data_IF_427228820241
#
_entry.id   IF_427228820241
#
_cell.length_a   1.000
_cell.length_b   1.000
_cell.length_c   1.000
_cell.angle_alpha   90.00
_cell.angle_beta   90.00
_cell.angle_gamma   90.00
#
_symmetry.space_group_name_H-M   'P 1'
#
loop_
_entity.id
_entity.type
_entity.pdbx_description
1 polymer ?
#
# COMPACT_ATOMS: atom_id res chain seq x y z
N UNK A 1 -2.84 -2.17 -11.89
CA UNK A 1 -1.72 -1.74 -13.24
C UNK A 1 -2.54 -1.63 -13.67
N UNK A 2 -1.89 -0.47 -14.99
CA UNK A 2 -2.64 -0.28 -15.96
C UNK A 2 -2.32 -0.91 -17.45
N UNK A 3 -3.24 -1.38 -17.70
CA UNK A 3 -3.14 -2.60 -19.25
C UNK A 3 -2.98 -1.84 -20.34
N UNK A 4 -3.34 -0.49 -20.60
CA UNK A 4 -3.30 0.10 -21.98
C UNK A 4 -2.52 1.34 -22.25
N UNK A 5 -1.65 1.13 -21.10
CA UNK A 5 0.37 1.74 -21.44
C UNK A 5 1.06 0.92 -22.47
N UNK A 6 1.17 0.74 -23.07
CA UNK A 6 2.15 0.83 -24.22
C UNK A 6 3.77 0.97 -23.17
N UNK A 7 4.54 0.07 -22.63
CA UNK A 7 5.42 0.40 -21.67
C UNK A 7 6.95 1.03 -22.65
N UNK A 8 7.24 2.43 -22.27
CA UNK A 8 8.63 3.07 -23.24
C UNK A 8 9.77 2.24 -22.42
N UNK A 9 10.62 2.69 -23.30
CA UNK A 9 12.49 1.81 -22.28
C UNK A 9 12.61 0.80 -23.18
N UNK A 10 11.58 -0.01 -23.51
CA UNK A 10 11.75 -1.35 -24.45
C UNK A 10 11.03 -2.27 -22.83
N UNK A 11 10.59 -2.22 -22.17
CA UNK A 11 9.74 -2.84 -21.18
C UNK A 11 8.93 -3.60 -21.56
N UNK A 12 8.32 -4.54 -20.77
CA UNK A 12 7.70 -5.38 -21.44
C UNK A 12 6.07 -5.19 -20.72
N UNK A 13 4.79 -5.17 -21.47
CA UNK A 13 3.68 -5.42 -21.20
C UNK A 13 3.68 -6.19 -19.80
N UNK A 14 2.55 -5.84 -19.17
CA UNK A 14 2.91 -6.88 -17.22
C UNK A 14 1.81 -7.88 -17.16
N UNK A 15 0.39 -7.03 -17.95
CA UNK A 15 -0.79 -7.46 -18.09
C UNK A 15 -0.65 -9.03 -18.64
N UNK A 16 -0.84 -9.92 -17.54
CA UNK A 16 -0.79 -11.73 -17.92
C UNK A 16 -1.73 -12.08 -18.44
N UNK A 17 -2.90 -11.50 -18.78
CA UNK A 17 -4.27 -12.26 -19.54
C UNK A 17 -4.46 -10.96 -20.47
N UNK A 18 -5.21 -11.05 -21.39
CA UNK A 18 -5.82 -10.49 -22.65
C UNK A 18 -6.75 -9.28 -22.41
N UNK A 19 -7.79 -9.90 -21.62
CA UNK A 19 -9.03 -8.89 -21.41
C UNK A 19 -8.12 -7.30 -20.55
N UNK A 20 -7.54 -7.98 -19.98
CA UNK A 20 -6.76 -6.71 -18.97
C UNK A 20 -6.04 -5.57 -19.40
N UNK A 21 -5.25 -5.76 -20.59
CA UNK A 21 -5.31 -4.42 -21.30
C UNK A 21 -5.94 -3.79 -22.50
N UNK A 22 -6.65 -3.27 -21.34
CA UNK A 22 -8.17 -2.88 -21.54
C UNK A 22 -7.52 -1.11 -20.60
N UNK A 23 -7.84 -0.54 -21.30
CA UNK A 23 -7.76 1.63 -20.25
C UNK A 23 -8.40 1.04 -19.03
N UNK A 24 -7.86 1.41 -17.96
CA UNK A 24 -8.46 1.27 -16.60
C UNK A 24 -7.49 0.32 -15.88
N UNK A 25 -7.81 0.32 -14.01
CA UNK A 25 -7.20 -0.85 -13.54
C UNK A 25 -7.33 -2.50 -14.13
N UNK A 26 -5.96 -3.20 -13.81
CA UNK A 26 -6.11 -4.66 -14.33
C UNK A 26 -5.31 -4.88 -12.62
N UNK A 27 -5.89 -6.11 -12.53
CA UNK A 27 -5.14 -6.80 -11.01
C UNK A 27 -4.11 -7.65 -11.56
N UNK A 28 -3.21 -7.63 -11.18
CA UNK A 28 -2.13 -8.06 -10.49
C UNK A 28 -2.59 -9.71 -10.08
N UNK A 29 -2.49 -11.05 -10.72
CA UNK A 29 -2.71 -12.31 -10.38
C UNK A 29 -1.24 -12.85 -9.17
N UNK A 30 -1.66 -12.88 -8.36
CA UNK A 30 -0.41 -13.18 -7.42
C UNK A 30 -0.86 -14.55 -6.92
N UNK A 31 -0.16 -15.69 -6.43
CA UNK A 31 -0.16 -17.12 -5.74
C UNK A 31 -0.95 -17.20 -4.72
N UNK A 32 -1.80 -17.77 -4.80
CA UNK A 32 -2.40 -17.90 -3.61
C UNK A 32 -2.24 -19.54 -2.18
N UNK A 33 -1.83 -19.13 -0.92
CA UNK A 33 -1.36 -19.86 -0.43
C UNK A 33 -2.57 -20.13 1.34
N UNK A 34 -2.00 -21.37 2.07
CA UNK A 34 -3.18 -21.37 3.06
C UNK A 34 -2.44 -20.03 4.42
N UNK A 35 -2.91 -19.47 5.39
CA UNK A 35 -2.30 -18.27 6.29
C UNK A 35 -1.18 -19.11 6.68
N UNK A 36 -1.00 -20.11 6.48
CA UNK A 36 0.72 -20.39 7.55
C UNK A 36 1.74 -20.19 6.23
N UNK A 37 1.14 -19.93 5.33
CA UNK A 37 2.38 -20.43 4.24
C UNK A 37 3.06 -21.70 3.82
N UNK A 38 2.13 -22.70 4.36
CA UNK A 38 2.96 -24.01 4.09
C UNK A 38 2.17 -24.85 2.85
N UNK A 39 1.52 -24.36 2.55
CA UNK A 39 0.40 -25.30 1.50
C UNK A 39 0.10 -23.85 0.14
N UNK A 40 0.25 -24.18 -0.94
CA UNK A 40 -0.08 -23.47 -2.25
C UNK A 40 -0.75 -24.03 -2.41
N UNK A 41 -1.90 -23.77 -2.66
CA UNK A 41 -2.99 -24.31 -3.26
C UNK A 41 -3.66 -23.53 -5.35
N UNK A 42 -2.33 -22.25 -4.87
CA UNK A 42 -2.22 -21.64 -6.39
C UNK A 42 -1.42 -21.29 -6.59
N UNK A 43 -0.88 -21.19 -7.91
CA UNK A 43 0.25 -20.78 -7.91
C UNK A 43 0.06 -19.74 -9.13
N UNK A 44 0.89 -18.79 -9.57
CA UNK A 44 0.44 -17.65 -10.45
C UNK A 44 0.11 -18.40 -12.13
N UNK A 45 0.76 -18.94 -12.80
CA UNK A 45 0.07 -19.39 -13.88
C UNK A 45 -1.00 -20.00 -14.19
N UNK A 46 -1.72 -21.07 -12.75
CA UNK A 46 -2.84 -21.26 -12.08
C UNK A 46 -4.29 -20.30 -11.86
N UNK A 47 -3.89 -19.33 -11.45
CA UNK A 47 -4.72 -18.06 -11.10
C UNK A 47 -4.44 -17.15 -12.26
N UNK A 48 -3.53 -17.35 -13.81
CA UNK A 48 -4.02 -16.67 -14.62
C UNK A 48 -4.82 -17.42 -16.09
N UNK A 49 -5.25 -18.14 -15.20
CA UNK A 49 -5.23 -19.43 -16.11
C UNK A 49 -6.86 -19.14 -15.77
N UNK A 50 -7.04 -19.03 -14.34
CA UNK A 50 -8.67 -18.64 -13.40
C UNK A 50 -9.25 -16.92 -14.35
N UNK A 51 -7.90 -16.50 -14.44
CA UNK A 51 -8.49 -14.69 -14.89
C UNK A 51 -9.14 -14.96 -16.51
N UNK A 52 -7.81 -15.71 -17.78
CA UNK A 52 -8.44 -16.13 -18.64
C UNK A 52 -9.47 -16.85 -19.01
N UNK A 53 -10.02 -18.19 -18.33
CA UNK A 53 -11.69 -18.44 -18.24
C UNK A 53 -12.26 -17.84 -17.58
N UNK A 54 -12.21 -16.60 -16.62
CA UNK A 54 -12.69 -15.94 -15.78
C UNK A 54 -13.93 -17.22 -14.67
N UNK A 55 -12.49 -18.12 -14.03
CA UNK A 55 -13.46 -19.09 -13.51
C UNK A 55 -13.59 -20.31 -13.81
N UNK A 56 -13.99 -20.62 -15.46
CA UNK A 56 -14.07 -22.02 -15.93
C UNK A 56 -13.74 -22.57 -16.33
N UNK A 57 -13.28 -23.70 -16.31
CA UNK A 57 -13.06 -24.82 -16.94
C UNK A 57 -11.71 -24.59 -17.83
N UNK A 58 -10.51 -24.65 -17.98
CA UNK A 58 -9.76 -25.24 -16.94
C UNK A 58 -9.53 -24.52 -15.57
N UNK A 59 -9.88 -23.40 -14.96
CA UNK A 59 -9.58 -22.93 -13.81
C UNK A 59 -9.54 -24.02 -12.44
N UNK A 60 -8.67 -24.16 -11.69
CA UNK A 60 -8.36 -25.01 -10.30
C UNK A 60 -9.60 -24.75 -9.38
N UNK A 61 -10.50 -25.33 -9.04
CA UNK A 61 -11.53 -24.46 -7.85
C UNK A 61 -10.26 -24.49 -6.84
N UNK A 62 -9.54 -24.61 -6.18
CA UNK A 62 -7.99 -24.10 -5.00
C UNK A 62 -7.73 -23.03 -5.38
N UNK A 63 -8.00 -22.48 -6.23
CA UNK A 63 -7.62 -21.07 -6.51
C UNK A 63 -8.44 -19.98 -6.20
N UNK A 64 -9.54 -20.84 -5.36
CA UNK A 64 -10.71 -19.32 -4.54
C UNK A 64 -11.03 -18.50 -5.33
N UNK A 65 -10.82 -18.25 -6.69
CA UNK A 65 -11.38 -17.60 -7.70
C UNK A 65 -12.58 -17.45 -7.91
N UNK A 66 -13.05 -16.00 -7.54
CA UNK A 66 -14.40 -15.09 -7.59
C UNK A 66 -14.41 -14.28 -8.77
N UNK A 67 -15.01 -14.96 -9.45
CA UNK A 67 -15.40 -13.98 -10.77
C UNK A 67 -16.14 -13.21 -10.13
N UNK A 68 -16.34 -11.76 -11.15
CA UNK A 68 -16.69 -10.59 -10.98
C UNK A 68 -16.03 -9.67 -9.16
N UNK A 69 -15.00 -10.36 -8.63
CA UNK A 69 -14.66 -9.46 -7.27
C UNK A 69 -13.26 -9.79 -7.56
N UNK A 70 -12.38 -10.90 -8.18
CA UNK A 70 -11.25 -10.85 -8.64
C UNK A 70 -10.53 -10.14 -9.84
N UNK A 71 -11.57 -10.34 -10.96
CA UNK A 71 -11.25 -9.80 -11.64
C UNK A 71 -11.15 -8.18 -11.81
N UNK A 72 -11.80 -7.33 -10.88
CA UNK A 72 -12.29 -5.96 -11.10
C UNK A 72 -12.37 -5.66 -9.31
N UNK A 73 -11.51 -6.19 -8.45
CA UNK A 73 -11.51 -5.67 -7.05
C UNK A 73 -11.05 -3.80 -6.72
N UNK A 74 -9.95 -3.70 -7.50
CA UNK A 74 -10.17 -1.83 -7.14
C UNK A 74 -11.31 -1.26 -7.60
N UNK A 75 -12.14 -2.02 -8.69
CA UNK A 75 -13.08 -0.89 -9.14
C UNK A 75 -13.97 -1.12 -7.99
N UNK A 76 -14.53 -2.57 -7.49
CA UNK A 76 -15.40 -2.68 -6.62
C UNK A 76 -15.23 -1.95 -5.37
N UNK A 77 -14.20 -1.80 -4.63
CA UNK A 77 -13.58 -1.25 -3.81
C UNK A 77 -13.26 0.49 -3.99
N UNK A 78 -13.09 0.73 -5.31
CA UNK A 78 -13.32 2.26 -5.27
C UNK A 78 -15.25 2.66 -5.33
N UNK A 79 -15.93 1.60 -5.92
CA UNK A 79 -17.29 2.39 -5.29
C UNK A 79 -17.50 2.06 -4.33
N UNK A 80 -17.54 1.72 -3.33
CA UNK A 80 -17.52 1.14 -1.83
C UNK A 80 -17.09 2.72 -1.53
N UNK A 81 -16.04 2.75 -1.73
CA UNK A 81 -15.38 3.91 -1.34
C UNK A 81 -15.66 5.44 -1.56
N UNK A 82 -16.04 5.60 -2.74
CA UNK A 82 -17.40 6.71 -3.05
C UNK A 82 -18.07 6.66 -2.78
N UNK A 83 -19.20 6.02 -2.25
CA UNK A 83 -20.36 5.73 -1.69
C UNK A 83 -20.15 5.88 -0.68
N UNK A 84 -18.93 5.53 0.41
CA UNK A 84 -19.26 5.82 1.63
C UNK A 84 -18.35 7.25 1.86
N UNK A 85 -17.39 7.86 1.02
CA UNK A 85 -17.31 9.34 0.94
C UNK A 85 -17.97 10.28 0.94
N UNK A 86 -19.27 9.62 -0.50
CA UNK A 86 -20.02 10.63 -1.10
C UNK A 86 -20.77 11.36 0.44
N UNK A 87 -21.02 9.72 1.96
CA UNK A 87 -21.84 10.27 2.75
C UNK A 87 -21.50 10.68 3.79
N UNK A 88 -19.81 10.48 3.93
CA UNK A 88 -19.30 11.01 5.32
C UNK A 88 -18.01 12.06 5.41
N UNK A 89 -17.58 12.53 3.78
CA UNK A 89 -17.31 13.67 3.27
C UNK A 89 -15.64 13.74 4.10
N UNK A 90 -15.03 12.90 3.75
CA UNK A 90 -13.60 12.72 4.85
C UNK A 90 -12.95 14.08 4.07
N UNK A 91 -12.19 14.27 5.52
CA UNK A 91 -10.90 15.53 5.35
C UNK A 91 -9.82 15.06 4.26
N UNK A 92 -9.70 13.54 4.36
CA UNK A 92 -8.10 13.17 3.84
C UNK A 92 -8.08 12.38 3.86
N UNK A 93 -7.47 11.82 2.87
CA UNK A 93 -7.18 9.79 2.60
C UNK A 93 -5.39 9.61 3.51
N UNK A 94 -6.14 8.82 3.91
CA UNK A 94 -4.23 7.48 4.10
C UNK A 94 -3.83 6.57 3.04
N UNK A 95 -3.37 6.58 2.21
CA UNK A 95 -2.87 5.70 1.08
C UNK A 95 -1.51 5.07 1.83
N UNK A 96 -1.80 3.63 1.64
CA UNK A 96 -0.02 3.00 2.13
C UNK A 96 0.49 2.06 1.39
N UNK A 97 0.97 3.01 0.20
CA UNK A 97 1.60 2.51 -0.72
C UNK A 97 1.55 1.16 -1.29
N UNK A 98 2.26 0.74 -2.14
CA UNK A 98 1.45 0.01 -3.27
C UNK A 98 1.07 0.46 -4.18
N UNK A 99 1.45 2.20 -4.48
CA UNK A 99 0.54 2.70 -5.51
C UNK A 99 -0.01 2.49 -6.59
N UNK A 100 1.48 1.98 -7.42
CA UNK A 100 1.03 1.57 -8.63
C UNK A 100 1.69 -0.13 -8.99
N UNK A 101 0.76 -0.98 -9.06
CA UNK A 101 1.12 -2.28 -9.56
C UNK A 101 1.64 -2.32 -11.17
N UNK A 102 2.38 -3.63 -11.51
CA UNK A 102 3.20 -4.55 -10.89
C UNK A 102 4.75 -3.90 -10.09
N UNK A 103 5.21 -2.49 -10.23
CA UNK A 103 6.87 -2.00 -10.55
C UNK A 103 6.61 -0.56 -10.38
N UNK A 104 5.35 -0.02 -9.91
CA UNK A 104 5.69 1.56 -9.88
C UNK A 104 5.01 2.30 -11.15
N UNK A 105 5.99 3.52 -11.25
CA UNK A 105 5.85 3.82 -12.31
C UNK A 105 6.62 3.40 -13.66
N UNK A 106 6.43 3.13 -14.51
CA UNK A 106 6.93 2.00 -15.61
C UNK A 106 7.69 2.59 -16.40
N UNK A 107 9.22 3.25 -15.83
CA UNK A 107 9.81 3.94 -16.46
C UNK A 107 11.10 3.94 -15.45
N UNK A 108 12.19 4.07 -16.00
CA UNK A 108 13.52 4.43 -14.76
C UNK A 108 13.58 5.34 -13.86
N UNK A 109 14.38 5.13 -13.04
CA UNK A 109 14.01 6.71 -11.93
C UNK A 109 15.19 7.04 -12.23
N UNK A 110 14.91 8.47 -11.74
CA UNK A 110 16.39 9.53 -11.94
C UNK A 110 15.63 10.27 -13.12
N UNK A 111 14.07 10.93 -13.17
CA UNK A 111 14.02 12.36 -13.83
C UNK A 111 13.74 13.35 -13.21
N UNK A 112 14.24 14.87 -13.86
CA UNK A 112 14.07 15.92 -12.98
C UNK A 112 12.83 15.86 -11.94
N UNK A 113 12.82 15.87 -10.98
CA UNK A 113 12.01 16.42 -10.35
C UNK A 113 10.68 17.54 -10.55
N UNK A 114 11.06 18.76 -11.46
CA UNK A 114 10.17 19.67 -12.03
C UNK A 114 9.58 19.03 -13.21
N UNK A 115 9.71 17.67 -13.75
CA UNK A 115 9.06 17.20 -14.84
C UNK A 115 8.34 15.97 -14.58
N UNK A 116 7.14 15.57 -15.19
CA UNK A 116 6.34 15.06 -15.26
C UNK A 116 6.35 13.96 -16.44
N UNK A 117 6.58 12.63 -16.18
CA UNK A 117 6.90 12.03 -17.48
C UNK A 117 5.56 11.25 -17.56
N UNK A 118 5.47 11.10 -19.53
CA UNK A 118 3.93 10.29 -20.23
C UNK A 118 3.89 9.26 -19.18
N UNK A 119 4.79 8.12 -18.67
CA UNK A 119 3.95 7.22 -18.07
C UNK A 119 3.59 7.36 -16.69
N UNK A 120 4.39 8.39 -15.95
CA UNK A 120 3.43 8.86 -14.93
C UNK A 120 2.47 9.47 -15.08
N UNK A 121 2.29 10.44 -15.96
CA UNK A 121 0.82 11.07 -16.24
C UNK A 121 -0.47 10.23 -16.55
N UNK A 122 0.08 9.24 -17.59
CA UNK A 122 -0.98 8.04 -18.16
C UNK A 122 -1.47 7.41 -16.88
N UNK A 123 -0.03 6.40 -15.98
CA UNK A 123 -0.82 5.88 -15.12
C UNK A 123 -1.53 6.30 -14.03
N UNK A 124 -1.25 7.82 -13.67
CA UNK A 124 -1.98 8.22 -12.56
C UNK A 124 -3.85 8.59 -13.14
N UNK A 125 -3.46 9.20 -14.56
CA UNK A 125 -4.83 9.31 -14.83
C UNK A 125 -5.68 7.63 -14.87
N UNK A 126 -5.17 6.89 -15.42
CA UNK A 126 -5.98 5.76 -15.40
C UNK A 126 -6.18 5.03 -14.36
N UNK A 127 -5.01 5.15 -12.93
CA UNK A 127 -4.99 4.05 -12.13
C UNK A 127 -5.86 4.76 -10.73
N UNK A 128 -5.22 6.19 -10.94
CA UNK A 128 -5.67 6.75 -9.89
C UNK A 128 -7.01 8.22 -9.58
N UNK A 129 -6.60 9.36 -10.73
CA UNK A 129 -7.49 10.16 -10.81
C UNK A 129 -8.78 9.79 -11.58
N UNK A 130 -8.83 8.97 -12.66
CA UNK A 130 -9.89 8.24 -13.47
C UNK A 130 -11.11 7.38 -12.71
N UNK A 131 -9.84 6.89 -11.65
CA UNK A 131 -10.90 5.65 -10.25
C UNK A 131 -11.27 6.78 -9.17
N UNK A 132 -10.60 7.21 -8.59
CA UNK A 132 -10.80 8.02 -7.26
C UNK A 132 -11.13 9.56 -7.14
N UNK A 133 -12.63 9.99 -7.87
CA UNK A 133 -13.06 11.12 -8.21
C UNK A 133 -14.75 10.86 -7.99
N UNK A 134 -15.22 12.18 -7.52
CA UNK A 134 -16.41 11.91 -7.09
C UNK A 134 -16.97 12.92 -5.75
N UNK A 135 -17.93 13.05 -4.99
CA UNK A 135 -18.53 13.60 -3.80
C UNK A 135 -17.72 12.93 -2.93
N UNK A 136 -17.16 13.74 -1.99
CA UNK A 136 -15.86 13.48 -0.99
C UNK A 136 -14.42 12.81 -1.52
N UNK A 137 -14.34 13.15 -2.78
CA UNK A 137 -12.57 12.64 -2.79
C UNK A 137 -12.25 13.55 -3.79
N UNK A 138 -13.46 14.73 -4.73
CA UNK A 138 -12.49 15.53 -5.45
C UNK A 138 -12.04 16.83 -4.50
N UNK A 139 -10.83 16.79 -5.19
CA UNK A 139 -9.80 17.61 -4.15
C UNK A 139 -9.88 17.38 -2.77
N UNK A 140 -10.21 16.15 -2.09
CA UNK A 140 -9.68 15.56 -1.05
C UNK A 140 -7.99 15.32 -0.73
N UNK A 141 -7.19 16.20 -0.11
CA UNK A 141 -5.80 15.28 -0.14
C UNK A 141 -5.03 14.04 0.17
N UNK A 142 -4.17 13.12 -0.24
CA UNK A 142 -4.13 11.92 -0.29
C UNK A 142 -2.45 12.28 -0.02
N UNK A 143 -2.68 11.30 1.41
CA UNK A 143 -1.09 11.24 2.13
C UNK A 143 -0.90 10.22 2.05
N UNK A 144 0.53 10.35 1.52
CA UNK A 144 1.19 8.46 0.61
C UNK A 144 2.38 8.35 1.19
N UNK A 145 2.35 6.84 1.26
CA UNK A 145 4.10 6.57 1.19
C UNK A 145 4.12 5.95 0.11
N UNK A 146 5.37 5.02 -0.41
CA UNK A 146 5.70 3.80 -1.23
C UNK A 146 5.89 2.74 -0.50
N UNK A 147 5.09 2.04 -1.37
CA UNK A 147 5.60 0.27 -0.94
C UNK A 147 6.79 -0.68 -1.44
N UNK A 148 6.88 -1.75 -1.65
CA UNK A 148 7.83 -2.11 -2.36
C UNK A 148 7.70 -2.69 -3.60
N UNK A 149 6.58 -2.17 -4.48
CA UNK A 149 6.20 -2.16 -5.83
C UNK A 149 6.40 -1.15 -6.47
N UNK A 150 5.98 0.12 -5.34
CA UNK A 150 6.45 1.43 -5.95
C UNK A 150 7.79 1.94 -6.52
N UNK A 151 8.79 1.10 -5.80
CA UNK A 151 9.98 1.35 -5.62
C UNK A 151 10.80 -0.20 -7.13
N UNK A 152 9.64 -1.05 -7.43
CA UNK A 152 9.87 -2.17 -8.29
C UNK A 152 9.43 -3.20 -8.47
N UNK A 153 9.41 -3.41 -7.07
CA UNK A 153 8.61 -5.14 -6.63
C UNK A 153 10.03 -6.14 -6.58
N UNK A 154 10.27 -6.30 -7.51
CA UNK A 154 11.76 -7.44 -7.65
C UNK A 154 13.24 -6.80 -8.01
N UNK A 155 13.17 -5.17 -8.49
CA UNK A 155 13.67 -4.42 -8.87
C UNK A 155 13.86 -2.97 -8.17
N UNK A 156 14.75 -2.36 -8.34
CA UNK A 156 15.03 -1.15 -7.31
C UNK A 156 14.67 0.28 -8.37
N UNK A 157 15.01 0.00 -9.47
CA UNK A 157 15.08 1.22 -10.71
C UNK A 157 13.86 1.52 -11.24
N UNK A 158 12.84 1.41 -10.52
CA UNK A 158 11.30 1.80 -11.12
C UNK A 158 11.53 3.43 -10.79
N UNK A 159 10.45 3.95 -10.96
CA UNK A 159 10.17 5.54 -11.93
C UNK A 159 9.89 6.12 -10.40
N UNK A 160 9.97 5.42 -8.82
CA UNK A 160 9.43 6.13 -7.64
C UNK A 160 9.52 7.65 -7.49
N UNK A 161 10.66 7.97 -7.80
CA UNK A 161 10.73 9.17 -7.95
C UNK A 161 9.84 10.35 -8.61
N UNK A 162 9.35 10.17 -9.57
CA UNK A 162 7.87 10.41 -10.16
C UNK A 162 6.63 10.55 -9.31
N UNK A 163 6.57 9.38 -8.55
CA UNK A 163 4.63 9.61 -7.55
C UNK A 163 5.55 10.57 -6.29
N UNK A 164 7.21 10.71 -6.03
CA UNK A 164 7.39 12.51 -5.63
C UNK A 164 6.92 13.32 -6.06
N UNK A 165 7.49 13.14 -7.41
CA UNK A 165 7.07 14.70 -7.98
C UNK A 165 6.03 14.66 -8.52
N UNK A 166 5.32 14.19 -8.78
CA UNK A 166 4.14 14.50 -8.72
C UNK A 166 3.14 15.23 -7.56
N UNK A 167 3.35 14.96 -6.57
CA UNK A 167 2.90 16.13 -5.34
C UNK A 167 2.67 17.61 -5.89
N UNK A 168 4.14 17.85 -6.73
CA UNK A 168 3.81 19.22 -6.99
C UNK A 168 3.27 19.38 -8.26
N UNK A 169 2.48 18.51 -9.15
CA UNK A 169 1.73 18.24 -10.49
C UNK A 169 -0.03 18.31 -9.93
N UNK A 170 0.05 17.66 -9.02
CA UNK A 170 -1.27 17.72 -8.10
C UNK A 170 -1.98 18.23 -7.57
N UNK A 171 -3.31 18.80 -6.90
CA UNK A 171 -3.84 19.51 -6.05
C UNK A 171 -4.07 18.71 -4.91
N UNK A 172 -4.26 17.00 -5.07
CA UNK A 172 -4.38 16.15 -4.21
C UNK A 172 -3.29 15.03 -3.32
N UNK A 173 -2.68 14.92 -4.58
CA UNK A 173 -1.44 13.78 -4.06
C UNK A 173 -0.62 14.38 -3.40
N UNK A 174 -0.04 13.84 -2.02
CA UNK A 174 0.85 14.37 -1.12
C UNK A 174 1.80 13.15 -1.20
N UNK A 175 2.91 13.61 -1.31
CA UNK A 175 4.27 12.44 -0.82
C UNK A 175 5.41 12.73 -1.22
N UNK A 176 5.53 13.87 -0.64
CA UNK A 176 6.98 14.80 -0.85
C UNK A 176 8.58 14.16 -0.58
N UNK A 177 8.63 13.47 0.05
CA UNK A 177 9.55 12.81 0.27
C UNK A 177 9.53 10.80 0.64
N UNK A 178 10.42 9.91 0.73
CA UNK A 178 10.12 8.75 1.24
C UNK A 178 9.68 8.67 2.60
N UNK A 179 10.10 9.67 3.44
CA UNK A 179 9.23 9.69 4.82
C UNK A 179 9.22 11.17 4.94
N UNK A 180 7.80 11.13 5.75
CA UNK A 180 7.66 12.63 6.20
C UNK A 180 7.16 12.91 7.37
N UNK A 181 6.35 14.48 7.81
CA UNK A 181 5.98 14.35 8.50
C UNK A 181 4.34 15.42 7.54
N UNK A 182 3.55 15.26 8.52
CA UNK A 182 2.25 16.26 8.14
C UNK A 182 1.21 16.35 9.84
N UNK A 183 1.20 17.46 10.06
CA UNK A 183 -0.37 18.02 10.92
C UNK A 183 -1.54 18.36 10.52
N UNK A 184 -2.29 18.20 11.07
CA UNK A 184 -3.69 18.02 10.76
C UNK A 184 -4.48 19.11 12.27
N UNK A 185 -4.83 20.00 11.83
CA UNK A 185 -5.25 21.07 12.77
C UNK A 185 -6.85 21.14 13.18
N UNK A 186 -7.80 21.11 13.29
CA UNK A 186 -9.08 21.04 13.86
C UNK A 186 -9.04 21.81 14.66
N UNK A 187 -8.31 23.33 14.57
CA UNK A 187 -8.71 24.85 15.80
C UNK A 187 -10.01 24.99 16.13
N UNK A 188 -10.94 24.66 15.36
CA UNK A 188 -12.87 24.78 15.83
C UNK A 188 -13.46 23.63 17.24
N UNK A 189 -12.13 22.58 16.82
CA UNK A 189 -12.56 21.78 17.55
C UNK A 189 -11.93 21.14 19.01
N UNK A 190 -10.52 22.33 19.21
CA UNK A 190 -9.66 21.96 19.80
C UNK A 190 -8.86 20.57 20.05
N UNK A 191 -8.45 20.54 18.95
CA UNK A 191 -7.53 19.20 18.67
C UNK A 191 -6.69 18.97 17.21
N UNK A 192 -5.51 18.44 17.25
CA UNK A 192 -4.44 18.44 16.24
C UNK A 192 -4.28 16.94 16.19
N UNK A 193 -3.63 16.54 14.75
CA UNK A 193 -3.57 15.34 14.84
C UNK A 193 -1.77 15.37 13.68
N UNK A 194 -0.84 14.73 14.48
CA UNK A 194 0.27 14.58 13.87
C UNK A 194 0.91 13.35 13.43
N UNK A 195 0.84 13.04 11.66
CA UNK A 195 1.23 11.58 10.98
C UNK A 195 2.29 11.54 10.31
N UNK A 196 3.37 10.63 10.61
CA UNK A 196 4.67 10.11 10.84
C UNK A 196 4.66 8.98 9.35
N UNK A 197 4.82 9.82 8.28
CA UNK A 197 5.04 8.74 7.27
C UNK A 197 6.30 8.14 7.06
N UNK A 198 6.15 6.77 7.10
CA UNK A 198 7.63 6.27 6.67
C UNK A 198 8.00 5.43 5.98
N UNK A 199 8.79 5.10 5.17
CA UNK A 199 9.47 3.96 3.92
C UNK A 199 10.09 2.74 5.15
N UNK A 200 9.16 1.74 5.08
CA UNK A 200 10.13 0.76 6.00
C UNK A 200 10.52 -0.53 4.96
N UNK A 201 10.65 0.03 3.34
CA UNK A 201 10.97 -1.21 2.48
C UNK A 201 12.22 -1.70 2.31
N UNK A 202 12.98 -1.66 3.29
CA UNK A 202 14.16 -2.14 3.60
C UNK A 202 13.90 -3.82 4.23
N UNK A 203 12.70 -4.34 4.42
CA UNK A 203 12.20 -5.41 4.62
C UNK A 203 12.52 -6.44 3.44
N UNK A 204 12.06 -5.35 2.32
CA UNK A 204 12.09 -6.18 0.88
C UNK A 204 13.45 -6.01 0.28
N UNK A 205 14.39 -5.29 0.63
CA UNK A 205 16.09 -4.62 0.24
C UNK A 205 17.00 -5.86 0.83
N UNK A 206 16.64 -7.25 0.46
CA UNK A 206 17.57 -8.56 0.71
C UNK A 206 18.97 -8.35 -0.07
N UNK A 207 20.16 -9.19 0.35
CA UNK A 207 21.21 -9.67 -0.27
C UNK A 207 20.73 -9.43 -1.79
N UNK A 208 21.30 -9.56 -2.91
CA UNK A 208 21.18 -9.80 -3.90
C UNK A 208 21.43 -10.52 -4.64
N UNK A 209 21.33 -11.52 -4.07
CA UNK A 209 21.24 -13.52 -4.44
C UNK A 209 19.85 -13.75 -3.89
N UNK A 210 19.56 -13.40 -2.77
CA UNK A 210 18.24 -13.76 -2.04
C UNK A 210 16.90 -13.43 -2.98
N UNK A 211 15.82 -14.49 -2.90
CA UNK A 211 14.44 -14.41 -2.73
C UNK A 211 14.28 -13.51 -4.17
N UNK A 212 14.79 -14.03 -5.76
CA UNK A 212 15.03 -13.03 -6.20
C UNK A 212 13.63 -12.65 -7.02
N UNK A 213 12.28 -13.05 -6.73
CA UNK A 213 10.79 -13.06 -6.98
C UNK A 213 10.58 -11.56 -6.56
N UNK A 214 10.75 -11.13 -4.81
CA UNK A 214 10.17 -10.46 -4.03
C UNK A 214 11.10 -9.18 -3.51
N UNK A 215 12.50 -9.79 -4.38
CA UNK A 215 13.96 -9.24 -3.31
C UNK A 215 13.86 -7.46 -3.92
N UNK A 216 13.40 -6.55 -3.80
CA UNK A 216 14.02 -5.38 -4.97
C UNK A 216 15.62 -5.09 -5.13
N UNK A 217 16.68 -5.89 -4.70
CA UNK A 217 17.52 -5.51 -4.62
C UNK A 217 18.21 -6.42 -5.29
N UNK A 218 17.40 -7.58 -5.94
CA UNK A 218 18.20 -9.36 -6.30
C UNK A 218 19.03 -8.71 -7.80
N UNK A 219 19.81 -9.08 -8.18
CA UNK A 219 20.67 -9.43 -9.28
C UNK A 219 20.28 -9.83 -10.31
N UNK A 220 19.22 -10.86 -9.75
CA UNK A 220 18.39 -11.34 -11.26
C UNK A 220 17.66 -10.88 -12.36
N UNK A 221 17.18 -9.47 -11.73
CA UNK A 221 16.19 -8.62 -12.18
C UNK A 221 16.57 -6.98 -12.72
N UNK A 222 17.53 -6.81 -11.62
CA UNK A 222 17.86 -5.54 -11.84
C UNK A 222 19.29 -5.69 -12.89
N UNK A 223 19.71 -5.03 -13.80
CA UNK A 223 20.43 -4.79 -14.89
C UNK A 223 21.76 -4.48 -13.69
N UNK A 224 23.12 -5.14 -14.18
CA UNK A 224 24.28 -4.84 -13.82
C UNK A 224 24.22 -3.38 -13.91
N UNK A 225 23.87 -2.16 -14.73
CA UNK A 225 24.64 -0.98 -14.78
C UNK A 225 23.33 -0.26 -14.23
N UNK A 226 22.02 -0.73 -13.36
CA UNK A 226 20.58 -0.30 -12.93
C UNK A 226 21.69 1.00 -11.70
N UNK A 227 21.06 2.24 -11.43
CA UNK A 227 20.95 2.95 -10.83
C UNK A 227 19.89 3.99 -10.74
N UNK A 228 19.94 4.33 -9.19
CA UNK A 228 18.51 5.65 -9.06
C UNK A 228 19.08 6.82 -8.40
N UNK A 229 20.80 7.21 -8.62
CA UNK A 229 21.95 7.70 -7.61
C UNK A 229 21.43 9.47 -8.63
N UNK A 230 20.78 9.64 -9.79
CA UNK A 230 19.94 10.48 -10.06
C UNK A 230 19.35 11.15 -9.26
N UNK A 231 18.51 10.46 -8.97
CA UNK A 231 17.37 10.75 -8.08
C UNK A 231 17.78 10.41 -6.44
N UNK A 232 19.25 10.67 -5.61
CA UNK A 232 19.64 10.39 -4.69
C UNK A 232 19.03 8.90 -4.01
N UNK A 233 18.53 7.67 -4.80
CA UNK A 233 18.03 6.02 -4.94
C UNK A 233 19.73 5.56 -4.86
N UNK A 234 19.52 4.09 -4.95
CA UNK A 234 20.28 3.29 -4.61
C UNK A 234 21.46 3.57 -5.89
N UNK A 235 22.96 3.35 -5.82
CA UNK A 235 23.82 3.28 -6.78
C UNK A 235 23.78 2.78 -7.51
N UNK A 236 23.65 1.13 -7.14
CA UNK A 236 24.48 -0.15 -8.06
C UNK A 236 23.32 -1.21 -7.00
N UNK A 237 23.44 -2.35 -8.17
CA UNK A 237 22.29 -3.34 -7.09
C UNK A 237 22.88 -3.91 -5.66
N UNK A 238 24.48 -3.78 -5.98
CA UNK A 238 25.22 -4.12 -4.47
C UNK A 238 25.23 -3.13 -3.33
N UNK A 239 25.09 -1.82 -3.96
CA UNK A 239 24.54 -0.76 -2.76
C UNK A 239 23.38 -0.93 -2.14
N UNK A 240 22.06 -1.52 -2.88
CA UNK A 240 20.88 -1.40 -2.76
C UNK A 240 20.55 -2.06 -1.42
N UNK A 241 20.39 -3.11 -1.05
CA UNK A 241 20.37 -3.47 0.46
C UNK A 241 20.88 -2.29 1.59
N UNK A 242 22.39 -1.70 2.07
CA UNK A 242 23.12 -0.57 2.30
C UNK A 242 21.78 0.38 2.26
N UNK A 243 21.34 0.88 1.07
CA UNK A 243 20.86 2.38 0.98
C UNK A 243 19.76 1.85 1.72
N UNK A 244 18.64 1.12 1.16
CA UNK A 244 17.32 1.00 1.89
C UNK A 244 17.58 0.84 3.79
N UNK A 245 18.57 0.08 3.82
CA UNK A 245 19.01 -0.16 5.76
C UNK A 245 19.07 1.06 6.24
N UNK A 246 19.91 1.90 5.58
CA UNK A 246 20.20 3.46 5.72
C UNK A 246 19.68 4.73 6.16
N UNK A 247 18.41 4.46 4.88
CA UNK A 247 17.26 5.08 4.75
C UNK A 247 16.42 4.86 5.97
N UNK A 248 16.21 3.32 6.30
CA UNK A 248 15.77 3.10 7.53
C UNK A 248 16.05 3.63 8.84
N UNK A 249 17.83 3.33 9.14
CA UNK A 249 18.29 3.63 10.10
C UNK A 249 18.06 5.72 10.51
N UNK A 250 18.10 5.94 9.54
CA UNK A 250 17.96 7.33 9.43
C UNK A 250 16.36 8.21 10.12
N UNK A 251 15.80 7.13 9.69
CA UNK A 251 14.18 7.62 9.94
C UNK A 251 13.89 7.20 11.62
N UNK A 252 14.31 6.13 11.92
CA UNK A 252 14.03 5.56 13.33
C UNK A 252 14.36 6.82 14.67
N UNK A 253 15.41 7.61 14.22
CA UNK A 253 15.73 8.74 14.87
C UNK A 253 15.16 10.07 14.98
N UNK A 254 15.17 10.25 13.85
CA UNK A 254 13.98 11.17 13.57
C UNK A 254 12.35 11.32 13.57
N UNK A 255 12.26 10.07 13.34
CA UNK A 255 10.75 10.42 14.23
C UNK A 255 10.38 9.90 15.72
N UNK A 256 11.19 9.40 16.48
CA UNK A 256 11.46 9.26 17.93
C UNK A 256 11.71 10.57 18.28
N UNK A 257 12.78 11.37 17.74
CA UNK A 257 12.34 12.83 18.52
C UNK A 257 11.28 13.42 17.95
N UNK A 258 10.98 13.95 16.66
CA UNK A 258 9.78 14.53 16.26
C UNK A 258 8.39 14.04 17.51
N UNK A 259 8.29 12.51 17.84
CA UNK A 259 6.89 12.39 18.48
C UNK A 259 7.55 12.84 20.02
N UNK A 260 8.50 12.83 20.33
CA UNK A 260 8.82 12.81 22.19
C UNK A 260 8.75 14.77 21.93
N UNK A 261 9.40 15.51 20.81
CA UNK A 261 9.03 16.40 20.96
C UNK A 261 7.15 17.10 20.99
N UNK A 262 6.40 16.53 19.96
CA UNK A 262 5.16 16.65 19.35
C UNK A 262 4.48 16.55 20.81
N UNK A 263 3.28 17.69 21.12
CA UNK A 263 2.08 17.81 21.91
C UNK A 263 0.72 18.09 21.27
N UNK A 264 0.80 16.87 19.82
CA UNK A 264 -0.73 17.10 19.57
C UNK A 264 -1.50 15.96 20.14
N UNK A 265 -2.65 16.46 20.42
CA UNK A 265 -3.69 15.37 21.03
C UNK A 265 -3.51 14.07 20.11
N UNK A 266 -3.46 13.50 18.92
CA UNK A 266 -3.10 12.55 18.38
C UNK A 266 -1.70 12.00 17.79
N UNK A 267 -1.10 11.00 17.38
CA UNK A 267 0.29 10.98 17.36
C UNK A 267 -0.20 9.64 16.21
N UNK A 268 0.08 9.41 14.69
CA UNK A 268 -0.41 8.60 13.90
C UNK A 268 0.79 7.98 13.43
N UNK A 269 1.24 6.63 13.13
CA UNK A 269 2.23 6.41 12.41
C UNK A 269 1.47 5.64 11.02
N UNK A 270 2.14 6.18 10.09
CA UNK A 270 1.75 5.44 8.43
C UNK A 270 2.96 5.07 7.65
N UNK A 271 2.43 3.25 7.17
CA UNK A 271 4.00 2.63 6.64
C UNK A 271 3.47 1.98 5.88
N UNK A 272 4.40 1.15 4.69
CA UNK A 272 3.56 0.36 4.01
C UNK A 272 3.93 -1.77 4.33
N UNK A 273 4.73 -1.87 5.20
CA UNK A 273 4.83 -3.07 5.76
C UNK A 273 4.30 -3.53 6.76
N UNK A 274 3.74 -4.42 7.05
CA UNK A 274 1.94 -4.88 7.69
C UNK A 274 2.44 -5.13 9.46
N UNK A 275 1.24 -4.63 9.61
CA UNK A 275 1.58 -4.84 11.35
C UNK A 275 2.32 -6.03 11.88
N UNK A 276 3.33 -6.40 12.71
CA UNK A 276 3.74 -7.59 12.76
C UNK A 276 5.31 -7.51 12.83
N UNK A 277 5.93 -6.36 11.90
CA UNK A 277 7.33 -6.18 11.43
C UNK A 277 7.60 -5.13 12.24
N UNK A 278 9.31 -4.97 12.77
CA UNK A 278 9.80 -3.87 13.97
C UNK A 278 8.76 -3.37 15.02
N UNK A 279 8.35 -4.62 15.50
CA UNK A 279 7.56 -4.49 16.56
C UNK A 279 7.72 -3.60 17.62
N UNK A 280 9.53 -4.33 18.35
CA UNK A 280 10.14 -3.34 19.34
C UNK A 280 10.22 -1.99 18.85
N UNK A 281 10.11 -1.83 17.74
CA UNK A 281 10.82 -0.50 17.44
C UNK A 281 9.22 0.41 17.83
N UNK A 282 8.03 0.14 17.18
CA UNK A 282 6.72 0.44 17.16
C UNK A 282 6.47 0.84 18.40
N UNK A 283 6.77 -0.48 19.69
CA UNK A 283 6.47 -0.49 20.76
C UNK A 283 7.20 0.50 21.43
N UNK A 284 8.27 1.04 21.32
CA UNK A 284 9.23 2.32 21.78
C UNK A 284 8.53 3.68 21.22
N UNK A 285 7.85 3.53 20.19
CA UNK A 285 6.95 4.98 19.77
C UNK A 285 5.62 5.38 20.34
N UNK A 286 4.88 3.50 20.82
CA UNK A 286 3.93 4.22 21.73
C UNK A 286 4.05 4.66 22.96
N UNK A 287 5.32 4.65 23.76
CA UNK A 287 5.90 5.25 24.70
C UNK A 287 6.09 6.49 24.89
N UNK A 288 6.23 6.80 23.53
CA UNK A 288 6.24 8.44 23.34
C UNK A 288 4.44 8.54 22.72
N UNK A 289 4.03 8.33 23.05
CA UNK A 289 2.40 8.58 22.89
C UNK A 289 2.22 8.37 20.96
N UNK A 290 2.51 6.98 20.70
CA UNK A 290 2.07 7.00 19.10
C UNK A 290 0.61 6.38 19.48
N UNK A 291 -0.66 6.40 19.02
CA UNK A 291 -1.76 6.12 19.17
C UNK A 291 -2.51 5.21 18.23
N UNK A 292 -2.21 4.91 17.15
CA UNK A 292 -2.36 4.34 16.03
C UNK A 292 -1.23 4.07 15.11
N UNK A 293 -1.17 3.17 14.24
CA UNK A 293 -0.21 2.03 13.25
C UNK A 293 -0.92 2.02 12.16
N UNK A 294 -0.75 2.58 11.20
CA UNK A 294 -1.85 2.31 9.37
C UNK A 294 -1.38 1.48 8.90
N UNK A 295 -1.23 0.24 7.95
CA UNK A 295 0.00 -0.02 7.46
C UNK A 295 -0.85 -1.07 6.07
N UNK A 296 0.09 -1.57 5.30
CA UNK A 296 -0.53 -2.05 3.95
C UNK A 296 0.24 -3.51 3.73
N UNK A 297 0.68 -3.63 2.61
CA UNK A 297 1.34 -4.91 1.58
C UNK A 297 0.78 -5.99 2.06
N UNK A 298 0.08 -6.73 2.97
CA UNK A 298 -0.65 -7.86 2.90
C UNK A 298 -1.72 -7.42 2.31
N UNK A 299 -2.15 -8.14 1.61
CA UNK A 299 -3.45 -8.15 0.93
C UNK A 299 -4.47 -9.23 1.21
N UNK A 300 -5.15 -7.95 2.15
CA UNK A 300 -6.32 -7.69 3.12
C UNK A 300 -6.71 -6.87 3.93
N UNK A 301 -7.24 -7.09 5.11
CA UNK A 301 -7.76 -6.18 6.03
C UNK A 301 -7.75 -6.99 7.43
N UNK A 302 -7.12 -6.11 8.35
CA UNK A 302 -6.22 -6.66 9.48
C UNK A 302 -6.56 -5.85 10.29
N UNK A 303 -7.49 -5.28 11.52
CA UNK A 303 -7.34 -5.28 12.74
C UNK A 303 -6.86 -5.59 13.77
N UNK A 304 -6.05 -5.39 14.12
CA UNK A 304 -5.00 -5.57 15.28
C UNK A 304 -5.08 -4.99 16.80
N UNK A 305 -5.77 -5.49 17.68
CA UNK A 305 -6.12 -4.99 18.92
C UNK A 305 -5.02 -5.13 19.88
N UNK A 306 -4.32 -3.96 21.00
CA UNK A 306 -3.55 -3.82 21.88
C UNK A 306 -3.53 -4.94 22.64
N UNK A 307 -4.63 -5.95 22.85
CA UNK A 307 -4.98 -6.71 23.74
C UNK A 307 -4.98 -8.47 23.38
N UNK A 308 -4.33 -8.19 21.90
CA UNK A 308 -4.03 -9.43 21.20
C UNK A 308 -2.82 -9.94 21.06
N UNK A 309 -2.23 -10.64 22.24
CA UNK A 309 -0.87 -10.67 22.66
C UNK A 309 -0.07 -11.91 21.98
N UNK A 310 -1.15 -12.45 21.18
CA UNK A 310 -0.99 -13.42 20.51
C UNK A 310 0.06 -12.98 19.38
N UNK A 311 -0.32 -12.18 18.63
CA UNK A 311 0.46 -11.43 17.42
C UNK A 311 0.71 -10.29 17.74
N UNK A 312 0.12 -9.47 18.64
CA UNK A 312 0.53 -7.90 18.86
C UNK A 312 1.13 -7.66 20.20
N UNK A 313 2.43 -7.40 19.74
CA UNK A 313 3.51 -6.92 21.12
C UNK A 313 3.56 -5.61 21.03
N UNK A 314 3.24 -4.79 20.09
CA UNK A 314 3.32 -3.42 20.33
C UNK A 314 2.39 -2.83 21.16
N UNK A 315 1.43 -3.34 21.97
CA UNK A 315 0.32 -2.54 22.82
C UNK A 315 -0.47 -1.30 22.34
N UNK A 316 0.06 -1.24 21.05
CA UNK A 316 -1.08 -0.09 20.30
C UNK A 316 -2.12 -0.55 19.04
N UNK A 317 -3.27 -0.17 18.52
CA UNK A 317 -3.64 -0.60 17.31
C UNK A 317 -3.29 -0.38 16.29
N UNK A 318 -3.15 -1.71 15.69
CA UNK A 318 -2.51 -2.01 14.43
C UNK A 318 -3.95 -1.86 13.23
N UNK A 319 -3.55 -1.21 11.99
CA UNK A 319 -4.84 -1.99 11.04
C UNK A 319 -3.39 -1.86 9.85
N UNK A 320 -3.94 -3.11 9.02
CA UNK A 320 -3.33 -3.25 7.35
C UNK A 320 -4.59 -3.12 6.36
N UNK A 321 -4.66 -2.89 5.61
CA UNK A 321 -5.29 -2.15 4.75
C UNK A 321 -5.13 -2.19 3.44
N UNK A 322 -4.27 -3.31 2.91
CA UNK A 322 -3.19 -3.83 1.30
C UNK A 322 -4.38 -4.45 0.63
N UNK A 323 -5.85 -4.51 1.14
CA UNK A 323 -6.96 -4.90 0.14
C UNK A 323 -7.67 -3.81 -1.12
N UNK A 324 -6.71 -3.27 -1.16
CA UNK A 324 -7.14 -2.13 -2.61
C UNK A 324 -7.06 -2.77 -3.63
N UNK A 325 -6.84 -4.03 -4.14
CA UNK A 325 -7.61 -4.69 -5.34
C UNK A 325 -6.50 -4.42 -6.78
N UNK A 326 -5.29 -3.82 -6.30
CA UNK A 326 -4.27 -3.63 -7.61
C UNK A 326 -3.64 -5.04 -8.05
N UNK A 327 -3.37 -5.93 -6.78
CA UNK A 327 -3.13 -7.59 -6.43
C UNK A 327 -3.89 -8.45 -5.88
N UNK A 328 -4.47 -9.69 -6.21
CA UNK A 328 -4.95 -10.30 -5.74
C UNK A 328 -5.14 -10.41 -4.08
N UNK A 329 -5.86 -10.26 -3.81
CA UNK A 329 -6.10 -11.04 -2.21
C UNK A 329 -5.16 -12.02 -1.73
N UNK A 330 -4.72 -12.21 -0.46
CA UNK A 330 -3.83 -13.43 0.49
C UNK A 330 -4.91 -14.42 0.24
N UNK A 331 -5.88 -14.65 0.28
CA UNK A 331 -7.07 -16.11 0.42
C UNK A 331 -7.98 -15.27 -0.59
N UNK A 332 -9.15 -16.57 -1.02
CA UNK A 332 -10.45 -16.17 -1.35
C UNK A 332 -11.18 -15.31 -0.92
N UNK A 333 -11.80 -14.35 -1.46
CA UNK A 333 -12.74 -13.40 -1.06
C UNK A 333 -13.83 -13.87 -0.77
N UNK A 334 -13.91 -14.59 -1.34
CA UNK A 334 -15.39 -15.40 -0.78
C UNK A 334 -15.84 -15.20 0.56
N UNK A 335 -17.15 -14.82 1.26
CA UNK A 335 -16.90 -14.33 2.23
C UNK A 335 -17.58 -15.95 3.48
N UNK A 336 -18.06 -17.00 2.65
CA UNK A 336 -18.24 -18.01 3.21
C UNK A 336 -17.15 -19.10 3.52
N UNK A 337 -15.64 -18.71 2.79
CA UNK A 337 -14.96 -19.42 2.76
C UNK A 337 -13.39 -18.57 3.48
N UNK A 338 -13.18 -18.25 4.78
CA UNK A 338 -12.78 -17.21 5.54
C UNK A 338 -11.80 -18.26 6.57
N UNK A 339 -11.27 -19.38 6.38
CA UNK A 339 -10.47 -20.25 7.10
C UNK A 339 -9.64 -19.66 6.71
N UNK A 340 -8.54 -19.78 5.78
CA UNK A 340 -7.53 -18.79 5.24
C UNK A 340 -7.18 -17.55 5.71
N UNK A 341 -7.98 -16.75 5.84
CA UNK A 341 -8.28 -15.14 6.57
C UNK A 341 -7.25 -14.64 7.72
N UNK A 342 -6.18 -13.45 6.80
CA UNK A 342 -5.94 -13.07 8.35
C UNK A 342 -6.57 -11.99 9.51
N UNK A 343 -6.96 -11.69 9.01
CA UNK A 343 -7.90 -10.78 9.77
C UNK A 343 -9.83 -10.75 9.09
N UNK A 344 -10.68 -10.00 8.94
CA UNK A 344 -11.46 -9.49 8.96
C UNK A 344 -12.15 -9.77 7.97
N UNK A 345 -10.81 -9.09 6.38
CA UNK A 345 -11.46 -9.24 5.42
C UNK A 345 -11.07 -9.47 4.32
N UNK A 346 -11.39 -9.73 3.07
CA UNK A 346 -9.92 -9.45 1.69
C UNK A 346 -10.00 -8.07 1.03
N UNK A 347 -11.00 -7.82 0.71
CA UNK A 347 -10.80 -6.62 -0.73
C UNK A 347 -11.39 -5.42 0.08
N UNK A 348 -11.01 -4.18 0.43
CA UNK A 348 -11.55 -3.58 0.92
C UNK A 348 -10.98 -1.89 1.55
N UNK A 349 -11.36 -1.51 2.51
CA UNK A 349 -10.77 0.16 3.18
C UNK A 349 -11.30 0.11 4.33
N UNK A 350 -10.37 1.41 5.06
CA UNK A 350 -11.29 1.47 6.36
C UNK A 350 -11.24 2.82 6.52
N UNK A 351 -12.92 3.55 7.28
CA UNK A 351 -12.61 4.86 7.35
C UNK A 351 -12.64 5.03 8.84
N UNK A 352 -12.23 5.95 9.03
CA UNK A 352 -11.86 6.58 10.68
C UNK A 352 -12.62 8.17 10.65
N UNK A 353 -13.55 7.69 11.96
CA UNK A 353 -14.00 9.05 12.61
C UNK A 353 -13.03 9.39 13.78
N UNK A 354 -12.81 10.81 13.74
CA UNK A 354 -11.92 11.53 14.79
C UNK A 354 -12.11 12.59 15.56
N UNK A 355 -12.09 12.63 16.65
CA UNK A 355 -11.98 13.60 17.49
C UNK A 355 -10.86 13.67 18.64
N UNK A 356 -11.42 14.70 19.58
CA UNK A 356 -10.48 15.09 20.81
C UNK A 356 -10.48 13.80 21.51
N UNK A 357 -11.09 12.90 21.68
CA UNK A 357 -11.08 11.67 22.85
C UNK A 357 -11.23 10.23 22.06
N UNK A 358 -11.28 10.52 20.57
CA UNK A 358 -11.24 8.90 20.24
C UNK A 358 -11.37 9.55 18.36
N UNK A 359 -10.86 8.08 18.44
CA UNK A 359 -11.10 7.46 16.81
C UNK A 359 -11.56 6.65 16.64
N UNK A 360 -12.66 6.68 16.10
CA UNK A 360 -13.83 5.51 15.62
C UNK A 360 -13.17 4.92 14.33
N UNK A 361 -12.97 3.50 14.24
CA UNK A 361 -12.24 2.72 13.43
C UNK A 361 -13.56 1.86 12.56
N UNK A 362 -13.79 2.11 11.34
CA UNK A 362 -14.66 1.19 10.58
C UNK A 362 -13.73 0.41 9.60
N UNK A 363 -14.28 -1.05 9.38
CA UNK A 363 -13.55 -2.05 8.43
C UNK A 363 -15.11 -2.03 7.43
N UNK A 364 -14.44 -1.69 6.16
CA UNK A 364 -15.50 -1.74 5.41
C UNK A 364 -15.41 -2.32 4.13
N UNK A 365 -15.71 -3.60 3.33
CA UNK A 365 -15.36 -4.71 2.18
C UNK A 365 -15.33 -4.01 1.39
N UNK A 366 -15.49 -4.50 0.11
CA UNK A 366 -15.59 -4.55 -1.51
C UNK A 366 -16.99 -3.80 -1.74
N UNK A 367 -17.89 -4.50 -0.91
CA UNK A 367 -19.59 -3.83 -1.55
C UNK A 367 -20.14 -3.09 -0.60
N UNK A 368 -19.16 -2.46 0.53
CA UNK A 368 -19.89 -1.40 1.40
C UNK A 368 -20.00 -2.03 2.58
N UNK A 369 -19.94 -3.22 3.28
CA UNK A 369 -20.70 -3.95 4.12
C UNK A 369 -19.74 -3.28 5.28
N UNK A 370 -19.62 -2.94 6.32
CA UNK A 370 -18.87 -2.45 7.88
C UNK A 370 -18.92 -4.06 8.26
N UNK A 371 -17.61 -4.38 8.02
CA UNK A 371 -17.37 -6.14 8.75
C UNK A 371 -16.85 -6.35 10.31
N UNK A 372 -16.26 -4.59 10.69
CA UNK A 372 -15.51 -4.83 12.37
C UNK A 372 -15.22 -2.99 12.20
N UNK A 373 -15.90 -3.26 13.88
CA UNK A 373 -15.75 -1.97 14.49
C UNK A 373 -14.93 -1.20 15.52
N UNK A 374 -13.86 -0.55 15.68
CA UNK A 374 -12.94 -0.34 17.31
C UNK A 374 -13.03 1.29 17.61
N UNK A 375 -13.05 1.61 18.85
CA UNK A 375 -12.37 2.68 19.00
C UNK A 375 -10.67 2.69 20.01
N UNK A 376 -10.71 3.92 19.18
CA UNK A 376 -8.84 3.78 19.69
C UNK A 376 -9.22 5.17 20.84
N UNK A 377 -8.40 5.31 21.86
CA UNK A 377 -8.95 6.46 22.58
C UNK A 377 -7.31 6.82 22.94
N UNK A 378 -6.69 8.21 23.09
CA UNK A 378 -5.40 8.91 22.89
C UNK A 378 -4.72 8.49 24.10
N UNK A 379 -3.56 8.33 23.65
CA UNK A 379 -2.18 7.70 25.10
C UNK A 379 -1.97 8.69 26.05
N UNK A 380 -2.30 10.05 25.80
CA UNK A 380 -1.72 11.33 26.16
C UNK A 380 -3.31 12.28 26.70
#
# INVERSE_FOLDING_TARGET
>A
MDGSLDPPEGRKTIVAYDWGRRPGPSVFPRSRWNKKHTVQFCDHKQLVECFNTRGQAPCTPECGYVAGVDDQPQLLVANAFKARAALVDPQYILNVGDNFYWGGIEKTCGSPMDQISYPTKHQFDQIFEGVYQGAGLTNKPWFSVLGNHDWGGFKFDNGWDQQISYTWASNRWVMPAPYYKTSVVYADQDFDVDYFFLDSNFIDAMPPEEDPNHNMCSRKNNKPSASCAAADGPESVDACPGWFASLWAEQKPWVTKLMGESKASWQVVVTHFPCGHEQDFYKSLRDLGMDLLVTGHRHDQELWLPDDYAKNHMGVTCIVTGGGGGITSEATPNPEETEDWYGEGQYGFYDLTISKSEILIESINYDGDVLLTHTVHPSR
#
